data_IF_805932839732
#
_entry.id   IF_805932839732
#
_cell.length_a   1.000
_cell.length_b   1.000
_cell.length_c   1.000
_cell.angle_alpha   90.00
_cell.angle_beta   90.00
_cell.angle_gamma   90.00
#
_symmetry.space_group_name_H-M   'P 1'
#
loop_
_entity.id
_entity.type
_entity.pdbx_description
1 polymer ?
#
# COMPACT_ATOMS: atom_id res chain seq x y z
N UNK A 1 15.47 -9.26 16.31
CA UNK A 1 15.87 -8.05 16.90
C UNK A 1 14.64 -7.85 18.44
N UNK A 2 14.31 -9.21 18.88
CA UNK A 2 13.77 -9.32 20.41
C UNK A 2 14.59 -9.93 21.13
N UNK A 3 15.89 -10.37 20.30
CA UNK A 3 17.01 -11.69 21.06
C UNK A 3 18.17 -10.87 22.01
N UNK A 4 18.15 -9.59 22.09
CA UNK A 4 19.50 -8.46 22.65
C UNK A 4 18.46 -7.94 23.87
N UNK A 5 17.30 -8.15 23.88
CA UNK A 5 16.63 -7.37 25.52
C UNK A 5 14.94 -7.96 25.32
N UNK A 6 14.54 -8.84 26.55
CA UNK A 6 13.85 -9.43 26.34
C UNK A 6 12.81 -8.54 27.11
N UNK A 7 11.39 -8.47 27.10
CA UNK A 7 10.45 -7.99 27.43
C UNK A 7 9.22 -9.02 27.94
N UNK A 8 9.34 -8.83 29.12
CA UNK A 8 8.54 -10.01 29.84
C UNK A 8 7.04 -8.77 30.47
N UNK A 9 5.83 -9.59 30.12
CA UNK A 9 4.64 -9.14 30.58
C UNK A 9 3.75 -9.49 31.60
N UNK A 10 3.31 -9.31 32.94
CA UNK A 10 2.84 -9.98 33.96
C UNK A 10 1.52 -9.21 33.92
N UNK A 11 0.38 -9.91 34.04
CA UNK A 11 -1.17 -9.65 34.33
C UNK A 11 -1.45 -9.77 35.80
N UNK A 12 -1.84 -8.62 36.70
CA UNK A 12 -1.97 -8.99 37.44
C UNK A 12 -3.29 -8.72 37.59
N UNK A 13 -3.92 -9.47 38.99
CA UNK A 13 -5.33 -9.58 38.95
C UNK A 13 -5.45 -8.37 40.04
N UNK A 14 -6.97 -7.56 39.80
CA UNK A 14 -7.01 -6.82 40.79
C UNK A 14 -6.75 -6.98 42.28
N UNK A 15 -6.48 -6.21 42.87
CA UNK A 15 -6.18 -6.34 44.62
C UNK A 15 -7.03 -7.11 45.10
N UNK A 16 -7.92 -6.83 44.70
CA UNK A 16 -9.58 -7.46 46.28
C UNK A 16 -9.78 -8.52 45.71
N UNK A 17 -9.12 -9.69 44.47
CA UNK A 17 -9.92 -10.97 43.63
C UNK A 17 -8.61 -11.34 43.67
N UNK A 18 -9.32 -12.69 44.31
CA UNK A 18 -8.14 -14.05 44.05
C UNK A 18 -7.93 -14.00 42.89
N UNK A 19 -6.43 -14.41 42.08
CA UNK A 19 -6.01 -14.43 40.95
C UNK A 19 -6.27 -15.32 40.06
N UNK A 20 -6.99 -14.86 38.93
CA UNK A 20 -7.24 -15.85 37.52
C UNK A 20 -6.43 -16.42 37.22
N UNK A 21 -6.49 -17.81 36.36
CA UNK A 21 -5.56 -18.60 35.33
C UNK A 21 -4.99 -17.41 34.71
N UNK A 22 -3.14 -17.95 34.83
CA UNK A 22 -2.46 -16.66 34.13
C UNK A 22 -2.46 -15.29 34.67
N UNK A 23 -2.82 -15.05 35.63
CA UNK A 23 -2.44 -13.66 36.83
C UNK A 23 -1.90 -14.10 38.30
N UNK A 24 -1.11 -12.99 38.24
CA UNK A 24 -0.22 -12.70 39.35
C UNK A 24 -1.16 -11.71 40.43
N UNK A 25 -0.73 -12.46 41.86
CA UNK A 25 -1.11 -11.14 42.80
C UNK A 25 -1.03 -9.91 43.00
N UNK A 26 -1.44 -8.94 42.93
CA UNK A 26 -0.64 -7.70 43.40
C UNK A 26 0.52 -7.66 44.40
N UNK A 27 1.19 -7.31 44.42
CA UNK A 27 2.61 -6.71 45.95
C UNK A 27 2.80 -5.47 45.50
N UNK A 28 2.55 -4.24 46.59
CA UNK A 28 3.26 -3.04 46.29
C UNK A 28 4.45 -3.40 46.29
N UNK A 29 5.74 -4.12 46.87
CA UNK A 29 6.57 -4.77 46.64
C UNK A 29 7.36 -3.99 44.81
N UNK A 30 6.11 -4.73 44.56
CA UNK A 30 6.66 -4.46 42.58
C UNK A 30 7.00 -3.22 42.10
N UNK A 31 6.65 -2.15 43.00
CA UNK A 31 6.45 -0.70 42.46
C UNK A 31 8.39 -0.48 43.27
N UNK A 32 9.54 -1.29 42.28
CA UNK A 32 10.46 -1.01 42.52
C UNK A 32 11.49 -0.96 41.39
N UNK A 33 12.35 -0.12 41.63
CA UNK A 33 13.82 -0.12 40.24
C UNK A 33 14.51 -1.76 40.48
N UNK A 34 14.50 -2.02 41.72
CA UNK A 34 15.00 -3.56 42.14
C UNK A 34 15.60 -4.50 41.09
N UNK A 35 15.86 -4.87 40.54
CA UNK A 35 16.08 -5.89 39.28
C UNK A 35 15.94 -7.05 40.36
N UNK A 36 15.86 -7.76 41.22
CA UNK A 36 16.09 -8.39 41.77
C UNK A 36 14.74 -9.04 42.19
N UNK A 37 13.69 -7.95 42.93
CA UNK A 37 12.45 -8.12 43.21
C UNK A 37 11.83 -8.38 41.84
N UNK A 38 11.85 -7.97 40.81
CA UNK A 38 11.53 -7.92 39.62
C UNK A 38 11.56 -9.09 38.53
N UNK A 39 12.36 -9.55 38.92
CA UNK A 39 12.72 -10.90 38.39
C UNK A 39 12.56 -11.97 39.17
N UNK A 40 12.62 -12.08 40.05
CA UNK A 40 12.05 -13.07 41.26
C UNK A 40 10.62 -13.45 40.69
N UNK A 41 9.49 -11.85 40.40
CA UNK A 41 8.43 -12.08 39.79
C UNK A 41 8.35 -12.46 38.38
N UNK A 42 8.98 -11.83 37.42
CA UNK A 42 9.33 -12.34 35.97
C UNK A 42 9.64 -13.93 36.32
N UNK A 43 10.34 -14.90 36.86
CA UNK A 43 10.78 -15.82 37.17
C UNK A 43 9.44 -17.06 37.56
N UNK A 44 8.28 -16.40 38.58
CA UNK A 44 7.26 -17.34 39.18
C UNK A 44 5.86 -16.52 38.16
N UNK A 45 6.20 -15.35 37.28
CA UNK A 45 4.82 -15.46 36.39
C UNK A 45 4.25 -16.56 35.27
N UNK A 46 2.95 -16.83 35.02
CA UNK A 46 2.59 -17.58 34.11
C UNK A 46 3.03 -16.96 32.74
N UNK A 47 3.41 -15.68 32.49
CA UNK A 47 3.72 -15.24 31.43
C UNK A 47 5.57 -14.88 31.16
N UNK A 48 5.91 -15.40 31.88
CA UNK A 48 7.16 -15.42 32.02
C UNK A 48 8.70 -15.96 31.14
N UNK A 49 7.29 -17.29 30.62
CA UNK A 49 8.15 -18.36 29.53
C UNK A 49 8.81 -17.62 28.54
N UNK A 50 9.50 -18.10 28.10
CA UNK A 50 10.13 -17.22 26.24
C UNK A 50 9.66 -17.61 25.26
N UNK A 51 9.53 -17.20 24.05
CA UNK A 51 9.36 -17.19 23.19
C UNK A 51 10.55 -18.32 21.87
N UNK A 52 9.75 -19.82 21.78
CA UNK A 52 11.10 -20.07 20.65
C UNK A 52 10.86 -19.65 19.30
N UNK A 53 11.74 -19.30 18.52
CA UNK A 53 11.89 -19.01 17.24
C UNK A 53 12.19 -20.24 16.22
N UNK A 54 11.55 -21.04 15.92
CA UNK A 54 12.18 -22.44 14.93
C UNK A 54 12.42 -21.73 13.58
N UNK A 55 13.64 -21.74 13.23
CA UNK A 55 14.13 -21.45 11.36
C UNK A 55 14.38 -22.73 10.98
N UNK A 56 14.03 -23.40 9.84
CA UNK A 56 14.37 -24.60 9.33
C UNK A 56 15.79 -24.84 8.83
N UNK A 57 16.47 -25.19 9.07
CA UNK A 57 17.60 -25.73 8.16
C UNK A 57 17.99 -25.81 6.83
N UNK A 58 16.85 -26.26 6.47
CA UNK A 58 16.34 -26.21 4.91
C UNK A 58 16.06 -25.24 4.19
N UNK A 59 15.48 -23.77 4.95
CA UNK A 59 14.99 -22.49 4.37
C UNK A 59 15.64 -22.56 3.21
N UNK A 60 14.95 -22.04 2.41
CA UNK A 60 14.74 -21.77 0.96
C UNK A 60 14.71 -20.35 0.81
N UNK A 61 15.69 -19.93 -0.36
CA UNK A 61 15.84 -18.47 -0.63
C UNK A 61 14.74 -17.92 -1.66
N UNK A 62 14.22 -16.52 -0.72
CA UNK A 62 12.84 -16.39 -1.84
C UNK A 62 13.02 -16.43 -3.60
N UNK A 63 12.04 -16.54 -4.12
CA UNK A 63 12.48 -16.49 -5.34
C UNK A 63 11.18 -15.93 -6.21
N UNK A 64 11.78 -15.02 -7.52
CA UNK A 64 10.52 -14.34 -8.40
C UNK A 64 10.90 -15.31 -9.51
N UNK A 65 9.77 -15.42 -10.76
CA UNK A 65 9.61 -15.53 -11.70
C UNK A 65 8.92 -13.81 -12.94
N UNK A 66 9.72 -13.34 -13.46
CA UNK A 66 9.18 -12.21 -13.64
C UNK A 66 8.89 -12.39 -15.75
N UNK A 67 7.51 -12.16 -16.60
CA UNK A 67 8.10 -11.68 -17.49
C UNK A 67 7.42 -10.98 -18.20
N UNK A 68 7.31 -10.63 -19.13
CA UNK A 68 6.73 -9.03 -19.99
C UNK A 68 6.62 -9.58 -21.69
N UNK A 69 5.35 -9.07 -22.09
CA UNK A 69 5.45 -9.08 -23.62
C UNK A 69 4.53 -7.73 -23.52
N UNK A 70 5.42 -7.51 -24.76
CA UNK A 70 4.34 -5.85 -25.60
C UNK A 70 4.55 -6.17 -26.80
N UNK A 71 3.46 -4.92 -27.37
CA UNK A 71 3.98 -4.48 -28.95
C UNK A 71 3.32 -3.62 -28.92
N UNK A 72 4.47 -2.39 -29.53
CA UNK A 72 4.54 -0.97 -30.12
C UNK A 72 4.21 -0.98 -31.22
N UNK A 73 3.28 -0.01 -31.59
CA UNK A 73 3.25 0.62 -33.28
C UNK A 73 3.52 1.74 -33.23
N UNK A 74 4.07 2.47 -34.53
CA UNK A 74 3.68 3.64 -35.43
C UNK A 74 2.55 3.82 -36.08
N UNK A 75 1.59 4.68 -35.71
CA UNK A 75 0.66 5.39 -36.98
C UNK A 75 0.94 6.54 -36.93
N UNK A 76 1.93 6.62 -38.22
CA UNK A 76 2.43 8.49 -38.66
C UNK A 76 3.22 8.34 -37.52
N UNK A 77 2.47 10.03 -37.16
CA UNK A 77 2.88 10.77 -36.18
C UNK A 77 2.42 10.60 -34.40
N UNK A 78 1.65 9.43 -34.59
CA UNK A 78 1.04 8.80 -33.31
C UNK A 78 2.12 7.55 -32.56
N UNK A 79 2.07 6.88 -31.16
CA UNK A 79 2.98 6.31 -31.32
C UNK A 79 2.28 5.29 -30.13
N UNK A 80 1.23 4.05 -30.22
CA UNK A 80 0.87 3.02 -29.41
C UNK A 80 1.53 2.17 -29.01
N UNK A 81 1.55 1.74 -27.57
CA UNK A 81 2.24 0.97 -26.95
C UNK A 81 1.23 -0.32 -26.30
N UNK A 82 1.12 -1.35 -25.74
CA UNK A 82 0.27 -1.99 -24.89
C UNK A 82 1.52 -3.10 -24.32
N UNK A 83 1.32 -2.71 -23.12
CA UNK A 83 2.59 -3.99 -22.46
C UNK A 83 1.44 -5.16 -21.09
N UNK A 84 2.22 -6.46 -21.43
CA UNK A 84 1.25 -6.99 -19.84
C UNK A 84 3.08 -7.40 -19.19
N UNK A 85 2.92 -7.68 -17.95
CA UNK A 85 3.58 -7.46 -16.81
C UNK A 85 3.27 -8.62 -15.77
N UNK A 86 3.90 -9.55 -15.59
CA UNK A 86 3.62 -11.05 -15.14
C UNK A 86 4.23 -11.14 -13.77
N UNK A 87 4.09 -11.13 -12.93
CA UNK A 87 5.31 -11.63 -11.66
C UNK A 87 4.85 -12.66 -10.74
N UNK A 88 5.47 -13.62 -10.45
CA UNK A 88 5.13 -14.92 -9.63
C UNK A 88 6.65 -14.63 -8.20
N UNK A 89 6.00 -14.96 -6.97
CA UNK A 89 7.33 -14.56 -6.01
C UNK A 89 6.19 -16.02 -5.68
N UNK A 90 7.49 -16.49 -5.15
CA UNK A 90 7.50 -18.14 -4.24
C UNK A 90 8.50 -18.15 -3.39
N UNK A 91 8.55 -18.92 -2.28
CA UNK A 91 9.22 -19.45 -1.45
C UNK A 91 9.35 -18.27 -0.15
N UNK A 92 9.09 -17.36 -0.30
CA UNK A 92 8.80 -16.20 1.11
C UNK A 92 8.74 -16.99 2.38
N UNK A 93 9.44 -16.58 3.34
CA UNK A 93 9.64 -16.77 4.77
C UNK A 93 8.68 -16.07 4.87
N UNK A 94 8.14 -17.10 5.97
CA UNK A 94 6.68 -16.69 7.27
C UNK A 94 6.89 -17.25 8.41
N UNK A 95 6.99 -16.44 9.42
CA UNK A 95 6.46 -17.19 10.64
C UNK A 95 5.07 -17.91 11.04
N UNK A 96 4.81 -18.59 11.50
CA UNK A 96 3.56 -18.92 12.16
C UNK A 96 3.06 -19.61 13.61
N UNK A 97 2.41 -19.71 14.29
CA UNK A 97 2.17 -20.12 15.36
C UNK A 97 1.68 -21.41 15.85
N UNK A 98 3.37 -22.33 16.56
CA UNK A 98 2.71 -24.15 16.45
C UNK A 98 1.95 -24.16 17.41
N UNK A 99 1.80 -23.29 18.21
CA UNK A 99 0.82 -23.13 19.63
C UNK A 99 -0.53 -22.56 19.56
N UNK A 100 -0.85 -21.91 18.43
CA UNK A 100 -1.87 -21.77 18.56
C UNK A 100 -2.65 -22.05 17.03
N UNK A 101 -3.88 -22.50 16.97
CA UNK A 101 -5.13 -22.79 16.39
C UNK A 101 -6.00 -22.19 15.25
N UNK A 102 -6.68 -22.26 14.64
CA UNK A 102 -8.02 -22.20 14.23
C UNK A 102 -9.09 -22.79 14.48
N UNK A 103 -9.95 -23.06 14.80
CA UNK A 103 -10.46 -23.89 14.93
C UNK A 103 -11.94 -24.25 13.65
N UNK A 104 -11.94 -25.57 13.06
CA UNK A 104 -13.12 -25.40 11.95
C UNK A 104 -12.91 -23.97 10.95
N UNK A 105 -11.68 -24.37 10.65
CA UNK A 105 -11.38 -22.76 9.07
C UNK A 105 -12.43 -23.57 7.97
N UNK A 106 -13.21 -22.77 7.42
CA UNK A 106 -14.07 -22.32 6.31
C UNK A 106 -15.28 -23.23 6.41
N UNK A 107 -15.95 -23.19 7.49
CA UNK A 107 -16.83 -24.07 7.77
C UNK A 107 -17.80 -22.94 8.76
N UNK A 108 -19.37 -23.15 9.00
CA UNK A 108 -19.75 -22.13 10.02
C UNK A 108 -19.52 -22.07 11.53
N UNK A 109 -18.68 -23.03 11.97
CA UNK A 109 -18.50 -23.11 13.29
C UNK A 109 -16.81 -23.11 13.57
N UNK A 110 -16.33 -21.77 12.07
CA UNK A 110 -14.60 -21.42 12.21
C UNK A 110 -14.96 -20.60 13.14
N UNK A 111 -13.78 -20.83 13.97
CA UNK A 111 -13.54 -19.80 15.20
C UNK A 111 -11.92 -19.81 15.39
N UNK A 112 -11.70 -18.69 15.32
CA UNK A 112 -10.50 -18.12 15.43
C UNK A 112 -10.43 -17.51 16.97
N UNK A 113 -9.10 -17.41 17.91
CA UNK A 113 -7.98 -18.95 18.10
C UNK A 113 -8.13 -19.12 19.42
N UNK A 114 -8.03 -20.60 19.04
CA UNK A 114 -7.63 -21.45 20.60
C UNK A 114 -5.97 -21.25 21.23
N UNK A 115 -5.99 -20.46 21.77
CA UNK A 115 -5.09 -19.85 23.22
C UNK A 115 -4.46 -21.00 23.95
N UNK A 116 -5.48 -21.71 24.46
CA UNK A 116 -5.32 -22.51 25.47
C UNK A 116 -4.31 -23.69 25.99
N UNK A 117 -3.62 -23.80 24.57
CA UNK A 117 -2.42 -24.82 24.62
C UNK A 117 -1.25 -23.85 25.29
N UNK A 118 -1.00 -22.72 26.03
CA UNK A 118 -0.16 -22.58 26.51
C UNK A 118 0.46 -22.65 28.41
N UNK A 119 1.20 -23.05 28.36
CA UNK A 119 2.67 -23.22 28.28
C UNK A 119 2.71 -24.86 27.27
N UNK A 120 3.52 -24.28 26.03
CA UNK A 120 3.53 -25.47 25.53
C UNK A 120 4.98 -26.06 25.56
N UNK A 121 5.72 -27.40 25.95
CA UNK A 121 7.00 -27.59 26.68
C UNK A 121 7.66 -26.14 26.92
N UNK A 122 7.30 -25.64 27.78
CA UNK A 122 7.81 -24.67 28.62
C UNK A 122 8.08 -23.15 28.01
N UNK A 123 7.42 -23.37 26.84
CA UNK A 123 7.08 -21.85 26.29
C UNK A 123 5.68 -21.18 25.93
N UNK A 124 5.85 -19.92 26.09
CA UNK A 124 4.58 -19.46 26.19
C UNK A 124 3.95 -19.22 24.53
N UNK A 125 4.78 -19.13 23.62
CA UNK A 125 4.41 -19.17 22.19
C UNK A 125 5.63 -20.05 21.59
N UNK A 126 5.36 -20.53 20.32
CA UNK A 126 6.32 -21.10 19.59
C UNK A 126 6.28 -20.68 18.02
N UNK A 127 6.97 -19.85 17.65
CA UNK A 127 6.78 -19.45 16.09
C UNK A 127 7.86 -20.42 15.71
N UNK A 128 6.95 -21.13 14.35
CA UNK A 128 8.45 -21.70 13.29
C UNK A 128 8.29 -20.76 11.98
N UNK A 129 9.62 -21.15 10.98
CA UNK A 129 9.14 -20.48 9.61
C UNK A 129 9.58 -21.06 8.72
N UNK A 130 8.30 -20.83 7.75
CA UNK A 130 8.21 -21.73 6.21
C UNK A 130 8.23 -20.72 5.38
N UNK A 131 8.72 -21.37 4.42
CA UNK A 131 8.70 -20.66 3.01
C UNK A 131 7.60 -20.75 2.47
N UNK A 132 6.25 -20.09 2.59
CA UNK A 132 4.65 -20.76 2.25
C UNK A 132 4.21 -19.58 1.37
N UNK A 133 5.09 -18.24 2.05
CA UNK A 133 4.20 -17.73 1.44
C UNK A 133 4.45 -16.80 -0.03
N UNK A 134 3.54 -16.38 -0.83
CA UNK A 134 3.84 -16.44 -2.56
C UNK A 134 2.81 -15.23 -2.67
N UNK A 135 3.25 -14.45 -3.94
CA UNK A 135 2.59 -13.62 -4.34
C UNK A 135 2.41 -13.27 -6.35
N UNK A 136 1.21 -12.71 -6.29
CA UNK A 136 0.72 -12.94 -7.94
C UNK A 136 0.81 -11.45 -8.08
N UNK A 137 0.97 -10.98 -9.04
CA UNK A 137 0.99 -9.11 -10.02
C UNK A 137 1.05 -9.65 -11.27
N UNK A 138 -0.26 -9.02 -12.00
CA UNK A 138 -0.35 -9.17 -13.07
C UNK A 138 -1.11 -7.82 -13.69
N UNK A 139 -0.14 -6.93 -14.51
CA UNK A 139 0.00 -5.44 -15.03
C UNK A 139 -0.52 -5.34 -16.49
N UNK A 140 -1.35 -4.65 -17.15
CA UNK A 140 -1.56 -4.27 -18.36
C UNK A 140 -1.22 -2.78 -18.14
N UNK A 141 -0.04 -2.42 -19.20
CA UNK A 141 -0.21 -1.25 -19.53
C UNK A 141 -0.16 -0.46 -20.74
N UNK A 142 -1.34 0.84 -21.26
CA UNK A 142 -1.00 1.50 -22.32
C UNK A 142 -0.36 2.47 -22.26
N UNK A 143 0.06 2.57 -23.38
CA UNK A 143 0.71 4.25 -23.85
C UNK A 143 0.44 4.63 -25.50
N UNK A 144 0.29 5.96 -24.98
CA UNK A 144 -0.38 6.51 -26.53
C UNK A 144 0.69 7.93 -26.46
N UNK A 145 1.01 8.04 -27.73
CA UNK A 145 1.94 9.19 -27.45
C UNK A 145 2.12 9.74 -28.80
N UNK A 146 1.86 10.94 -28.84
CA UNK A 146 2.27 11.83 -30.29
C UNK A 146 3.09 13.32 -29.35
N UNK A 147 4.92 13.30 -29.77
CA UNK A 147 5.57 13.95 -30.13
C UNK A 147 5.17 15.22 -30.15
N UNK A 148 5.58 16.21 -29.62
CA UNK A 148 5.26 17.31 -29.92
C UNK A 148 5.54 18.02 -31.41
N UNK A 149 4.80 18.09 -32.64
CA UNK A 149 5.07 18.65 -33.70
C UNK A 149 4.39 19.87 -34.27
N UNK A 150 5.25 20.61 -34.60
CA UNK A 150 4.79 22.40 -35.66
C UNK A 150 4.23 22.16 -36.60
N UNK A 151 3.46 22.21 -37.21
CA UNK A 151 2.62 21.93 -38.28
C UNK A 151 2.42 23.91 -38.84
N UNK A 152 3.47 24.72 -39.78
CA UNK A 152 2.95 26.00 -40.32
C UNK A 152 2.84 26.65 -38.73
N UNK A 153 2.18 27.63 -38.25
CA UNK A 153 2.10 28.20 -37.05
C UNK A 153 1.58 27.79 -35.58
N UNK A 154 0.90 26.64 -35.75
CA UNK A 154 0.28 26.18 -34.69
C UNK A 154 0.98 24.18 -34.54
N UNK A 155 2.18 24.02 -33.19
CA UNK A 155 2.25 22.80 -32.66
C UNK A 155 1.90 22.12 -31.72
N UNK A 156 1.81 21.06 -31.53
CA UNK A 156 0.96 20.25 -30.25
C UNK A 156 1.67 19.22 -30.06
N UNK A 157 1.66 18.50 -29.11
CA UNK A 157 1.90 17.13 -28.00
C UNK A 157 1.08 16.41 -27.42
N UNK A 158 0.91 15.41 -27.21
CA UNK A 158 0.22 14.95 -26.01
C UNK A 158 0.65 13.46 -25.94
N UNK A 159 -0.07 12.55 -24.43
CA UNK A 159 0.97 11.53 -24.19
C UNK A 159 0.09 11.26 -23.34
N UNK A 160 -0.38 9.90 -23.19
CA UNK A 160 -2.10 9.12 -22.17
C UNK A 160 -0.66 7.50 -21.85
N UNK A 161 -0.86 7.75 -20.72
CA UNK A 161 -0.45 6.46 -20.14
C UNK A 161 -2.12 6.08 -19.07
N UNK A 162 -1.77 4.87 -18.96
CA UNK A 162 -3.07 3.59 -18.80
C UNK A 162 -2.13 2.50 -17.98
N UNK A 163 -2.64 2.48 -16.42
CA UNK A 163 -1.93 1.05 -16.13
C UNK A 163 -2.96 0.41 -15.27
N UNK A 164 -3.62 -0.81 -15.74
CA UNK A 164 -4.09 -1.83 -14.80
C UNK A 164 -3.24 -2.56 -13.66
N UNK A 165 -3.12 -2.87 -12.67
CA UNK A 165 -2.77 -3.74 -12.21
C UNK A 165 -3.72 -4.72 -10.94
N UNK A 166 -3.07 -5.93 -11.13
CA UNK A 166 -3.42 -6.63 -9.74
C UNK A 166 -2.60 -7.21 -9.38
N UNK A 167 -2.65 -7.31 -7.86
CA UNK A 167 -1.58 -8.03 -7.22
C UNK A 167 -2.56 -8.99 -5.84
N UNK A 168 -2.19 -9.97 -5.78
CA UNK A 168 -2.75 -11.18 -4.72
C UNK A 168 -1.47 -11.59 -3.91
N UNK A 169 -1.57 -11.79 -2.29
CA UNK A 169 -1.23 -12.47 -1.81
C UNK A 169 -1.40 -13.68 -0.86
N UNK A 170 -0.68 -15.16 -0.57
CA UNK A 170 -0.96 -16.13 0.03
C UNK A 170 -0.28 -16.52 1.04
N UNK A 171 -0.42 -17.38 2.16
CA UNK A 171 0.30 -17.43 3.73
C UNK A 171 0.57 -15.87 4.18
N UNK A 172 0.43 -14.80 4.13
CA UNK A 172 0.42 -13.74 4.62
C UNK A 172 -0.63 -12.75 4.17
N UNK A 173 -1.08 -12.00 5.85
CA UNK A 173 -2.37 -11.06 5.13
C UNK A 173 -2.53 -9.95 4.17
N UNK A 174 -0.82 -9.07 4.67
CA UNK A 174 -0.47 -8.02 3.73
C UNK A 174 1.08 -8.12 3.27
N UNK A 175 1.25 -7.62 2.11
CA UNK A 175 2.49 -7.49 1.19
C UNK A 175 3.27 -7.34 1.91
N UNK A 176 4.99 -7.74 2.23
CA UNK A 176 5.77 -7.72 3.46
C UNK A 176 5.63 -7.86 5.23
N UNK A 177 4.42 -8.43 5.38
CA UNK A 177 4.35 -9.49 6.05
C UNK A 177 5.32 -10.83 6.27
N UNK A 178 5.83 -10.72 7.53
CA UNK A 178 6.49 -11.55 7.89
C UNK A 178 6.14 -12.86 8.80
N UNK A 179 4.81 -12.52 9.03
CA UNK A 179 3.93 -13.12 10.18
C UNK A 179 2.56 -13.64 9.40
N UNK A 180 2.40 -15.06 9.74
CA UNK A 180 1.05 -15.87 9.60
C UNK A 180 0.45 -15.69 10.72
N UNK A 181 -0.86 -15.77 11.30
CA UNK A 181 -1.62 -15.55 12.35
C UNK A 181 -2.70 -16.46 11.96
N UNK A 182 -3.02 -17.45 12.88
CA UNK A 182 -2.56 -18.36 13.14
C UNK A 182 -1.34 -19.07 12.62
N UNK A 183 -1.63 -19.47 10.74
CA UNK A 183 -0.59 -19.78 10.63
C UNK A 183 -1.00 -19.56 8.57
N UNK A 184 -0.10 -19.73 8.02
CA UNK A 184 -0.36 -19.68 6.62
C UNK A 184 -1.74 -20.44 5.98
N UNK A 185 -1.62 -21.60 6.39
CA UNK A 185 -2.80 -22.71 6.20
C UNK A 185 -4.13 -21.75 5.91
N UNK A 186 -4.63 -21.27 6.89
CA UNK A 186 -6.10 -20.05 6.98
C UNK A 186 -5.71 -18.87 5.86
N UNK A 187 -4.51 -18.80 5.21
CA UNK A 187 -4.08 -17.60 4.67
C UNK A 187 -4.23 -17.91 3.34
N UNK A 188 -5.81 -18.59 2.53
CA UNK A 188 -5.78 -18.28 1.00
C UNK A 188 -5.35 -17.46 0.56
N UNK A 189 -5.27 -17.19 -0.80
CA UNK A 189 -4.77 -16.77 -1.73
C UNK A 189 -5.96 -15.39 -1.68
N UNK A 190 -6.11 -14.18 -1.58
CA UNK A 190 -6.84 -13.40 -1.68
C UNK A 190 -5.92 -11.71 -2.40
N UNK A 191 -6.73 -10.77 -2.62
CA UNK A 191 -6.54 -9.83 -3.89
C UNK A 191 -5.61 -8.61 -2.50
N UNK A 192 -5.09 -7.86 -2.66
CA UNK A 192 -4.12 -6.77 -1.79
C UNK A 192 -4.69 -5.19 -2.36
N UNK A 193 -4.88 -4.37 -1.04
CA UNK A 193 -6.17 -3.10 -1.03
C UNK A 193 -4.62 -2.24 -1.59
N UNK A 194 -4.87 -2.46 -2.74
CA UNK A 194 -4.14 -1.56 -3.76
C UNK A 194 -4.74 -0.24 -4.82
N UNK A 195 -4.45 0.80 -5.16
CA UNK A 195 -5.08 0.79 -6.50
C UNK A 195 -4.80 -0.14 -7.36
N UNK A 196 -5.96 -0.04 -8.67
CA UNK A 196 -5.81 -0.99 -9.45
C UNK A 196 -5.81 -0.12 -11.05
N UNK A 197 -6.36 1.08 -11.12
CA UNK A 197 -6.80 1.69 -12.18
C UNK A 197 -5.90 2.56 -12.16
N UNK A 198 -4.57 3.38 -12.58
CA UNK A 198 -4.19 4.67 -13.23
C UNK A 198 -4.14 5.02 -14.37
N UNK A 199 -4.24 6.36 -14.61
CA UNK A 199 -4.29 7.31 -15.92
C UNK A 199 -3.54 8.38 -15.57
N UNK A 200 -2.24 8.82 -16.44
CA UNK A 200 -1.80 9.97 -16.45
C UNK A 200 -1.79 10.70 -18.30
N UNK A 201 -2.48 11.95 -18.36
CA UNK A 201 -2.70 12.29 -19.43
C UNK A 201 -1.78 13.63 -19.44
N UNK A 202 -1.04 13.93 -20.42
CA UNK A 202 -0.35 15.11 -20.40
C UNK A 202 -0.90 16.05 -22.15
N UNK A 203 -0.39 17.20 -22.05
CA UNK A 203 -0.89 17.96 -23.67
C UNK A 203 0.22 19.39 -23.39
N UNK A 204 0.61 19.68 -24.68
CA UNK A 204 0.93 20.95 -25.11
C UNK A 204 0.38 21.45 -26.33
N UNK A 205 0.59 22.51 -26.34
CA UNK A 205 0.37 23.29 -27.85
C UNK A 205 0.39 24.80 -27.58
N UNK A 206 0.68 25.09 -28.83
CA UNK A 206 1.13 26.27 -29.39
C UNK A 206 -0.31 26.97 -29.15
N UNK A 207 -0.89 28.10 -28.36
CA UNK A 207 -1.71 29.29 -28.59
C UNK A 207 -1.78 29.76 -29.85
N UNK A 208 -2.16 29.54 -31.22
CA UNK A 208 -2.07 30.39 -32.24
C UNK A 208 -2.76 32.14 -32.09
N UNK A 209 -3.14 32.07 -31.51
CA UNK A 209 -3.28 33.97 -31.46
C UNK A 209 -2.96 35.05 -30.20
N UNK A 210 -2.27 33.95 -29.40
CA UNK A 210 -1.94 34.59 -27.81
C UNK A 210 -0.21 34.43 -28.47
N UNK A 211 0.12 35.44 -29.12
CA UNK A 211 1.46 35.68 -30.22
C UNK A 211 2.39 34.59 -29.40
N UNK A 212 3.00 33.72 -29.56
CA UNK A 212 3.73 32.81 -28.79
C UNK A 212 3.49 31.81 -27.61
N UNK A 213 2.40 32.26 -26.93
CA UNK A 213 2.30 31.36 -24.98
C UNK A 213 2.36 29.96 -26.22
N UNK A 214 2.61 29.23 -25.21
CA UNK A 214 2.38 27.74 -25.21
C UNK A 214 1.44 26.94 -24.07
N UNK A 215 0.33 26.51 -23.98
CA UNK A 215 -0.61 26.39 -22.82
C UNK A 215 -0.22 24.32 -23.17
N UNK A 216 0.09 24.05 -21.86
CA UNK A 216 0.53 22.92 -21.60
C UNK A 216 -0.70 22.36 -20.46
N UNK A 217 -0.83 20.59 -20.26
CA UNK A 217 -1.78 20.61 -18.68
C UNK A 217 -1.49 18.93 -18.42
N UNK A 218 -1.72 18.58 -17.18
CA UNK A 218 -1.05 17.35 -16.91
C UNK A 218 -2.59 16.90 -16.33
N UNK A 219 -3.15 16.27 -16.47
CA UNK A 219 -4.22 14.87 -15.66
C UNK A 219 -3.70 13.87 -15.03
N UNK A 220 -4.11 13.78 -13.75
CA UNK A 220 -3.78 12.26 -12.77
C UNK A 220 -4.87 11.86 -12.18
N UNK A 221 -5.51 10.50 -12.62
CA UNK A 221 -6.65 9.99 -12.31
C UNK A 221 -5.82 8.55 -11.46
N UNK A 222 -6.84 8.21 -10.81
CA UNK A 222 -6.24 7.08 -10.09
C UNK A 222 -8.25 6.56 -9.77
N UNK A 223 -7.80 5.50 -9.69
CA UNK A 223 -9.50 4.64 -8.63
C UNK A 223 -9.22 4.56 -7.75
N UNK A 224 -7.99 4.90 -6.47
CA UNK A 224 -7.88 4.79 -5.26
C UNK A 224 -7.47 3.37 -5.27
N UNK A 225 -6.68 3.35 -3.67
CA UNK A 225 -6.97 1.86 -3.15
C UNK A 225 -8.17 1.04 -2.96
N UNK A 226 -8.30 0.01 -2.91
CA UNK A 226 -9.16 -0.50 -2.05
C UNK A 226 -8.95 -0.78 -0.53
N UNK A 227 -10.35 -1.40 -0.31
CA UNK A 227 -9.98 -1.70 1.73
C UNK A 227 -10.91 -3.19 1.57
N UNK A 228 -10.43 -4.08 2.37
CA UNK A 228 -11.36 -5.01 3.11
C UNK A 228 -12.62 -4.35 3.63
N UNK A 229 -13.21 -5.58 3.91
CA UNK A 229 -14.77 -5.24 4.73
C UNK A 229 -14.46 -6.23 5.75
N UNK A 230 -14.79 -5.29 6.81
CA UNK A 230 -14.17 -6.81 8.16
C UNK A 230 -12.68 -7.16 8.26
N UNK A 231 -12.36 -7.61 9.20
CA UNK A 231 -10.94 -8.67 9.20
C UNK A 231 -11.54 -10.49 9.23
N UNK A 232 -9.69 -10.78 8.56
CA UNK A 232 -10.47 -12.23 8.10
C UNK A 232 -10.65 -12.77 9.64
N UNK A 233 -10.61 -12.50 10.51
CA UNK A 233 -10.71 -13.27 12.21
C UNK A 233 -12.67 -12.76 12.06
N UNK A 234 -13.28 -12.32 11.14
CA UNK A 234 -14.82 -12.40 11.20
C UNK A 234 -15.00 -12.48 9.80
N UNK A 235 -15.47 -14.37 9.86
CA UNK A 235 -15.56 -14.94 8.06
C UNK A 235 -16.60 -14.83 7.23
N UNK A 236 -17.40 -14.21 8.35
CA UNK A 236 -18.74 -14.19 7.82
C UNK A 236 -18.80 -12.79 7.30
N UNK A 237 -18.57 -11.93 7.49
CA UNK A 237 -18.32 -10.36 6.56
C UNK A 237 -17.23 -10.23 6.30
N UNK A 238 -15.88 -10.90 6.47
CA UNK A 238 -14.84 -10.45 5.41
C UNK A 238 -14.91 -10.76 4.45
N UNK A 239 -14.74 -9.57 3.64
CA UNK A 239 -14.51 -9.23 2.50
C UNK A 239 -13.60 -8.65 1.60
N UNK A 240 -12.14 -9.60 1.19
CA UNK A 240 -11.40 -8.50 0.56
C UNK A 240 -11.23 -7.83 -0.52
N UNK A 241 -10.71 -6.20 0.16
CA UNK A 241 -10.63 -5.30 -1.47
C UNK A 241 -12.06 -5.41 -1.30
N UNK A 242 -13.13 -5.37 -1.16
CA UNK A 242 -14.73 -5.13 -1.76
C UNK A 242 -14.99 -3.53 -1.38
N UNK A 243 -14.40 -3.20 -0.65
CA UNK A 243 -14.53 -1.24 -0.48
C UNK A 243 -13.88 -0.36 -1.26
N UNK A 244 -14.41 0.61 -1.83
CA UNK A 244 -13.28 1.79 -2.54
C UNK A 244 -13.98 2.62 -2.25
N UNK A 245 -12.97 3.65 -1.85
CA UNK A 245 -13.33 4.97 -1.83
C UNK A 245 -14.36 5.72 -2.37
N UNK A 246 -15.26 7.06 -1.94
CA UNK A 246 -16.15 7.48 -3.10
C UNK A 246 -15.73 8.10 -4.30
N UNK A 247 -15.99 7.22 -5.31
CA UNK A 247 -15.70 7.80 -6.54
C UNK A 247 -16.29 8.44 -7.00
N UNK A 248 -16.00 9.37 -7.86
CA UNK A 248 -16.49 10.50 -8.79
C UNK A 248 -15.83 10.55 -10.11
N UNK A 249 -16.75 11.96 -10.53
CA UNK A 249 -17.24 11.77 -12.20
C UNK A 249 -15.74 12.46 -12.47
N UNK A 250 -15.52 12.11 -13.90
CA UNK A 250 -14.21 12.90 -14.85
C UNK A 250 -14.26 12.75 -15.72
N UNK A 251 -13.95 13.37 -17.00
CA UNK A 251 -14.42 13.31 -18.67
C UNK A 251 -15.99 13.04 -19.13
N UNK A 252 -15.36 11.88 -19.66
CA UNK A 252 -16.75 10.44 -19.88
C UNK A 252 -16.82 9.24 -18.88
N UNK A 253 -16.11 9.48 -17.56
CA UNK A 253 -15.99 8.47 -17.24
C UNK A 253 -16.55 8.59 -15.56
N UNK A 254 -18.21 8.34 -16.11
CA UNK A 254 -18.52 8.37 -14.84
C UNK A 254 -18.72 7.66 -13.31
N UNK A 255 -18.48 7.72 -12.12
CA UNK A 255 -17.86 6.76 -10.63
C UNK A 255 -16.66 6.07 -10.99
N UNK A 256 -16.01 6.83 -11.86
CA UNK A 256 -14.60 6.02 -12.20
C UNK A 256 -13.44 6.26 -11.31
N UNK A 257 -13.57 7.22 -10.48
CA UNK A 257 -11.79 8.08 -9.87
C UNK A 257 -11.78 8.15 -8.55
N UNK A 258 -11.90 7.60 -7.59
CA UNK A 258 -11.17 8.31 -6.35
C UNK A 258 -10.17 8.69 -6.15
N UNK A 259 -9.06 9.64 -7.13
CA UNK A 259 -7.97 10.33 -7.18
C UNK A 259 -8.82 10.80 -8.71
N UNK A 260 -8.69 12.64 -8.25
CA UNK A 260 -8.22 13.26 -9.71
C UNK A 260 -7.40 14.67 -9.50
N UNK A 261 -6.57 14.82 -10.38
CA UNK A 261 -5.71 15.62 -10.12
C UNK A 261 -5.59 16.74 -11.70
N UNK A 262 -5.59 17.89 -12.10
CA UNK A 262 -5.46 18.56 -13.21
C UNK A 262 -4.75 19.74 -13.09
N UNK A 263 -3.56 19.82 -14.01
CA UNK A 263 -2.67 21.00 -13.07
C UNK A 263 -2.46 21.42 -15.23
N UNK A 264 -1.93 22.43 -14.99
CA UNK A 264 -2.86 23.55 -16.29
C UNK A 264 -1.30 25.02 -16.30
N UNK A 265 -0.89 24.77 -17.65
CA UNK A 265 0.49 25.60 -17.85
C UNK A 265 0.02 26.45 -18.82
N UNK A 266 0.89 27.87 -18.27
CA UNK A 266 1.13 28.78 -19.78
C UNK A 266 2.29 29.26 -19.25
N UNK A 267 2.92 28.83 -20.69
CA UNK A 267 4.67 29.67 -20.93
C UNK A 267 4.32 30.66 -21.82
N UNK A 268 5.34 31.69 -21.80
CA UNK A 268 5.78 32.64 -22.90
C UNK A 268 7.33 33.10 -22.79
N UNK A 269 7.64 32.84 -23.79
CA UNK A 269 9.08 33.09 -24.08
C UNK A 269 8.95 34.12 -24.98
N UNK A 270 10.21 35.04 -24.52
CA UNK A 270 10.24 36.68 -25.09
C UNK A 270 11.15 36.54 -25.89
N UNK A 271 11.32 36.81 -27.46
CA UNK A 271 12.74 37.27 -27.95
C UNK A 271 13.70 37.92 -27.38
N UNK A 272 14.98 37.38 -27.81
CA UNK A 272 15.97 37.46 -27.32
C UNK A 272 16.70 39.03 -27.30
N UNK A 273 17.42 39.47 -26.77
CA UNK A 273 17.43 40.61 -26.11
C UNK A 273 18.42 41.07 -25.80
N UNK A 274 19.75 42.02 -26.64
CA UNK A 274 21.11 41.85 -25.80
C UNK A 274 21.79 40.45 -25.61
N UNK A 275 21.67 39.17 -26.06
CA UNK A 275 22.40 38.23 -25.86
C UNK A 275 21.62 36.93 -24.96
N UNK A 276 20.45 38.03 -24.10
CA UNK A 276 19.61 37.12 -23.28
C UNK A 276 18.41 36.59 -23.58
N UNK A 277 17.85 35.80 -22.83
CA UNK A 277 15.95 35.34 -22.95
C UNK A 277 15.66 34.88 -21.96
N UNK A 278 14.34 35.72 -22.01
CA UNK A 278 13.12 35.63 -20.96
C UNK A 278 12.31 34.81 -21.40
N UNK A 279 12.12 33.84 -20.12
CA UNK A 279 10.84 33.22 -19.81
C UNK A 279 9.84 33.38 -19.16
N UNK A 280 8.56 33.38 -19.19
CA UNK A 280 7.90 33.49 -17.78
C UNK A 280 7.07 32.25 -17.96
N UNK A 281 6.40 31.64 -16.92
CA UNK A 281 5.73 30.73 -16.94
C UNK A 281 4.19 31.25 -15.46
N UNK A 282 3.21 30.60 -15.45
CA UNK A 282 2.03 30.66 -14.84
C UNK A 282 1.51 28.91 -14.88
N UNK A 283 1.83 28.25 -13.48
CA UNK A 283 1.12 27.02 -13.09
C UNK A 283 0.88 27.18 -12.78
N UNK A 284 -0.98 26.62 -12.83
CA UNK A 284 -2.10 26.16 -11.92
C UNK A 284 -2.14 24.84 -11.63
N UNK A 285 -1.90 24.27 -10.27
CA UNK A 285 -1.73 22.96 -9.66
C UNK A 285 -3.36 22.79 -9.36
N UNK A 286 -4.10 22.01 -9.18
CA UNK A 286 -5.47 21.25 -8.81
C UNK A 286 -6.11 22.41 -9.17
N UNK A 287 -6.61 22.74 -10.90
CA UNK A 287 -7.13 23.91 -11.22
C UNK A 287 -8.33 23.80 -10.91
N UNK A 288 -8.99 22.54 -10.79
CA UNK A 288 -10.40 22.83 -10.32
C UNK A 288 -10.76 22.62 -9.16
N UNK A 289 -9.65 22.31 -8.08
CA UNK A 289 -9.81 22.49 -6.46
C UNK A 289 -10.55 21.18 -6.10
N UNK A 290 -10.26 19.77 -6.67
CA UNK A 290 -10.80 18.71 -6.10
C UNK A 290 -9.84 18.22 -4.67
N UNK A 291 -11.28 17.38 -3.79
CA UNK A 291 -10.57 17.10 -2.94
C UNK A 291 -10.41 15.46 -3.09
N UNK A 292 -9.17 14.71 -2.66
CA UNK A 292 -8.98 13.65 -3.34
C UNK A 292 -8.93 13.29 -1.55
N UNK A 293 -9.89 12.50 -1.23
CA UNK A 293 -9.94 11.88 -0.18
C UNK A 293 -9.23 10.34 0.60
N UNK A 294 -8.78 10.27 1.88
CA UNK A 294 -8.15 9.18 2.24
C UNK A 294 -8.38 8.84 3.52
N UNK A 295 -6.83 8.32 4.08
CA UNK A 295 -7.09 7.95 5.65
C UNK A 295 -8.52 7.51 6.44
N UNK A 296 -8.54 5.64 5.54
CA UNK A 296 -9.59 5.08 6.45
C UNK A 296 -9.55 4.70 7.70
N UNK A 297 -8.22 4.31 8.16
CA UNK A 297 -7.79 3.98 9.37
C UNK A 297 -8.57 2.67 9.98
N UNK A 298 -8.82 1.65 8.81
CA UNK A 298 -9.36 0.48 9.20
C UNK A 298 -11.35 0.73 8.90
N UNK A 299 -12.14 1.99 8.96
CA UNK A 299 -13.03 2.49 8.45
C UNK A 299 -13.83 2.60 6.82
N UNK A 300 -14.65 2.72 6.84
CA UNK A 300 -15.20 3.07 5.38
C UNK A 300 -15.30 4.80 5.10
N UNK A 301 -15.21 5.58 6.11
CA UNK A 301 -15.48 6.78 5.71
C UNK A 301 -13.89 7.30 6.19
N UNK A 302 -13.10 8.07 4.76
CA UNK A 302 -12.28 8.70 4.63
C UNK A 302 -12.00 10.44 5.49
N UNK A 303 -10.98 10.17 6.43
CA UNK A 303 -10.93 11.34 7.58
C UNK A 303 -9.64 12.30 7.04
N UNK A 304 -9.09 12.31 6.06
CA UNK A 304 -8.25 13.34 5.53
C UNK A 304 -8.35 13.91 3.85
N UNK A 305 -7.83 14.67 3.59
CA UNK A 305 -7.94 14.96 1.93
C UNK A 305 -6.29 14.67 1.81
N UNK A 306 -5.88 13.76 0.73
CA UNK A 306 -4.44 13.45 0.47
C UNK A 306 -3.96 13.87 -0.66
N UNK A 307 -4.61 14.97 -0.95
CA UNK A 307 -3.85 16.20 -2.33
C UNK A 307 -3.90 17.45 -1.93
N UNK A 308 -2.99 18.23 -2.66
CA UNK A 308 -2.53 19.37 -2.30
C UNK A 308 -3.95 20.37 -2.59
N UNK A 309 -4.61 21.51 -2.07
CA UNK A 309 -5.36 22.80 -2.69
C UNK A 309 -4.76 22.92 -3.89
N UNK A 310 -5.64 24.00 -4.01
CA UNK A 310 -5.25 24.95 -5.57
C UNK A 310 -4.32 25.87 -5.66
N UNK A 311 -3.27 25.49 -6.14
CA UNK A 311 -1.86 26.60 -5.78
C UNK A 311 -1.71 27.42 -7.36
N UNK A 312 -1.46 28.45 -7.33
CA UNK A 312 -0.97 29.54 -8.43
C UNK A 312 0.53 29.57 -8.47
N UNK A 313 1.03 29.15 -9.09
CA UNK A 313 2.96 29.60 -9.21
C UNK A 313 3.12 30.28 -10.20
N UNK A 314 3.91 31.40 -10.21
CA UNK A 314 4.35 31.95 -11.53
C UNK A 314 5.97 32.30 -11.20
N UNK A 315 6.71 31.52 -12.72
CA UNK A 315 7.89 31.64 -12.17
C UNK A 315 8.66 32.83 -13.60
N UNK A 316 10.06 32.63 -13.52
CA UNK A 316 10.38 33.79 -14.19
C UNK A 316 12.07 33.33 -14.89
N UNK A 317 11.99 33.09 -16.01
CA UNK A 317 13.79 32.39 -16.65
C UNK A 317 14.31 33.49 -17.43
N UNK A 318 15.76 33.43 -16.73
CA UNK A 318 16.64 34.13 -18.01
C UNK A 318 17.89 33.40 -18.33
N UNK A 319 18.06 33.01 -19.61
CA UNK A 319 19.28 32.78 -19.99
C UNK A 319 20.04 33.42 -20.39
N UNK A 320 21.50 33.63 -20.30
CA UNK A 320 22.57 34.28 -20.73
C UNK A 320 23.60 33.63 -21.31
#
# INVERSE_FOLDING_TARGET
MKLRRPAYTVLFADPDSTPAVGEVAWNPSYLTTDTTVLKTLIAGSPGSLGEVWLIPNNAKVPKSTQWNVGVRHAFGSVVASVAYAGVRGYDQLVFNWANIKWNNFGTDSSSCCDFSRSPFHGFSNILYATNSGKTWYDAIQVQVSRPYRKTGKWGWGADLAYTNATRSVSGVDFPGDQFAFPGVNVILKHPVNDEKSHVTMDWILDMPYAYGVQFSGLINLGSGPRQDVSGRFDPKNYQPGAFMLPQSNFLIFPGAWGYRNVDLRLRKDFPTFSGGSVGVTADLFNAFNYQNYGCTYGGTSPNCVVSDPRRLQIGAEYNF
#
